data_IF_570147804213
#
_entry.id   IF_570147804213
#
_cell.length_a   1.000
_cell.length_b   1.000
_cell.length_c   1.000
_cell.angle_alpha   90.00
_cell.angle_beta   90.00
_cell.angle_gamma   90.00
#
_symmetry.space_group_name_H-M   'P 1'
#
loop_
_entity.id
_entity.type
_entity.pdbx_description
1 polymer ?
#
# COMPACT_ATOMS: atom_id res chain seq x y z
N UNK A 1 -2.52 -28.66 10.05
CA UNK A 1 -2.23 -28.88 8.74
C UNK A 1 -1.32 -27.06 8.37
N UNK A 2 -0.58 -27.23 7.29
CA UNK A 2 0.15 -25.82 7.17
C UNK A 2 -1.07 -24.70 6.72
N UNK A 3 -1.13 -23.56 7.58
CA UNK A 3 -2.07 -22.66 7.36
C UNK A 3 -1.30 -22.13 5.85
N UNK A 4 -2.40 -21.74 5.38
CA UNK A 4 -2.36 -21.06 3.79
C UNK A 4 -2.43 -19.71 3.95
N UNK A 5 -1.27 -18.91 4.07
CA UNK A 5 -0.69 -17.70 4.51
C UNK A 5 -1.21 -16.66 2.75
N UNK A 6 -1.21 -15.63 2.69
CA UNK A 6 -1.14 -14.90 2.17
C UNK A 6 -0.34 -13.51 2.83
N UNK A 7 0.84 -13.11 2.81
CA UNK A 7 2.00 -12.33 3.38
C UNK A 7 1.65 -10.72 2.56
N UNK A 8 1.50 -9.59 3.46
CA UNK A 8 1.08 -7.90 2.53
C UNK A 8 2.13 -7.44 3.07
N UNK A 9 3.25 -6.68 3.29
CA UNK A 9 4.27 -6.06 3.79
C UNK A 9 3.54 -4.38 3.49
N UNK A 10 3.22 -4.05 5.06
CA UNK A 10 2.58 -2.85 5.28
C UNK A 10 1.27 -2.73 6.57
N UNK A 11 0.35 -2.33 5.97
CA UNK A 11 -0.98 -1.98 6.85
C UNK A 11 -2.38 -1.98 6.30
N UNK A 12 -3.12 -2.69 6.30
CA UNK A 12 -4.20 -2.89 5.67
C UNK A 12 -4.85 -1.62 6.36
N UNK A 13 -4.98 -1.34 7.34
CA UNK A 13 -5.63 -0.55 8.36
C UNK A 13 -5.79 0.92 7.24
N UNK A 14 -4.14 1.07 7.33
CA UNK A 14 -3.42 2.47 6.67
C UNK A 14 -3.81 2.74 5.17
N UNK A 15 -4.24 1.54 4.40
CA UNK A 15 -4.45 1.67 3.26
C UNK A 15 -6.02 1.57 2.62
N UNK A 16 -6.87 1.21 3.97
CA UNK A 16 -8.18 1.59 3.61
C UNK A 16 -8.79 3.07 4.24
N UNK A 17 -8.01 3.38 5.23
CA UNK A 17 -8.81 4.56 6.24
C UNK A 17 -7.75 5.84 5.20
N UNK A 18 -6.91 5.79 4.35
CA UNK A 18 -6.41 7.41 3.71
C UNK A 18 -6.83 6.85 2.80
N UNK A 19 -7.97 8.54 3.08
CA UNK A 19 -8.38 9.01 1.53
C UNK A 19 -7.57 8.92 0.94
N UNK A 20 -7.71 9.63 -0.86
CA UNK A 20 -6.66 9.92 -1.53
C UNK A 20 -6.66 11.60 -1.35
N UNK A 21 -5.45 11.64 -1.47
CA UNK A 21 -4.77 13.25 -0.74
C UNK A 21 -4.80 14.18 -2.04
N UNK A 22 -5.64 14.95 -1.81
CA UNK A 22 -6.69 15.62 -2.11
C UNK A 22 -5.92 16.94 -2.07
N UNK A 23 -4.76 17.09 -1.01
CA UNK A 23 -4.33 18.46 -1.40
C UNK A 23 -2.67 18.55 -0.67
N UNK A 24 -1.93 19.33 -1.55
CA UNK A 24 -0.66 19.50 -1.10
C UNK A 24 -0.46 20.55 -0.04
N UNK A 25 0.63 20.47 0.82
CA UNK A 25 0.61 21.55 1.64
C UNK A 25 2.10 22.37 1.14
N UNK A 26 2.10 23.44 0.74
CA UNK A 26 3.31 24.70 0.26
C UNK A 26 3.16 25.37 1.46
N UNK A 27 4.31 26.01 1.85
CA UNK A 27 4.47 27.23 2.69
C UNK A 27 3.34 28.18 1.94
N UNK A 28 1.91 28.36 2.79
CA UNK A 28 1.54 29.95 2.75
C UNK A 28 0.44 29.64 1.43
N UNK A 29 -0.12 28.46 1.13
CA UNK A 29 -1.16 28.12 0.27
C UNK A 29 -1.51 26.67 0.48
N UNK A 30 -2.93 26.61 0.05
CA UNK A 30 -3.26 25.46 -0.47
C UNK A 30 -3.71 25.01 -1.54
N UNK A 31 -3.55 24.11 -2.56
CA UNK A 31 -3.68 23.52 -3.48
C UNK A 31 -4.66 22.16 -3.05
N UNK A 32 -5.77 22.26 -3.88
CA UNK A 32 -6.37 20.91 -3.26
C UNK A 32 -7.36 20.70 -4.92
N UNK A 33 -7.76 19.48 -4.80
CA UNK A 33 -9.22 19.28 -5.85
C UNK A 33 -10.49 19.64 -4.74
N UNK A 34 -11.53 20.34 -5.30
CA UNK A 34 -12.92 20.85 -5.61
C UNK A 34 -13.25 19.75 -5.71
N UNK A 35 -14.55 19.19 -4.98
CA UNK A 35 -15.65 18.41 -4.89
C UNK A 35 -16.01 18.06 -6.24
N UNK A 36 -16.09 18.57 -7.59
CA UNK A 36 -16.59 17.97 -8.44
C UNK A 36 -15.39 17.31 -9.25
N UNK A 37 -14.29 18.39 -9.02
CA UNK A 37 -12.87 17.61 -9.52
C UNK A 37 -12.64 15.95 -9.06
N UNK A 38 -12.89 16.04 -8.02
CA UNK A 38 -12.71 14.77 -7.14
C UNK A 38 -14.18 13.58 -7.73
N UNK A 39 -15.20 14.18 -7.78
CA UNK A 39 -16.17 12.89 -8.82
C UNK A 39 -15.22 12.59 -9.88
N UNK A 40 -14.88 13.59 -10.84
CA UNK A 40 -14.67 13.37 -11.91
C UNK A 40 -13.60 12.50 -12.05
N UNK A 41 -12.41 12.73 -10.98
CA UNK A 41 -11.25 11.57 -10.78
C UNK A 41 -12.17 10.53 -10.64
N UNK A 42 -12.93 10.58 -9.91
CA UNK A 42 -13.81 9.09 -9.72
C UNK A 42 -14.50 8.15 -10.97
N UNK A 43 -14.59 9.15 -11.73
CA UNK A 43 -15.47 8.74 -12.71
C UNK A 43 -14.02 8.40 -13.96
N UNK A 44 -13.16 9.04 -14.37
CA UNK A 44 -12.06 8.89 -15.31
C UNK A 44 -11.17 7.46 -14.69
N UNK A 45 -11.08 7.18 -13.44
CA UNK A 45 -9.94 6.06 -12.91
C UNK A 45 -11.37 4.81 -13.19
N UNK A 46 -12.60 5.49 -12.77
CA UNK A 46 -13.32 3.59 -13.66
C UNK A 46 -13.33 3.84 -14.48
N UNK A 47 -13.46 4.85 -15.63
CA UNK A 47 -13.55 4.18 -16.83
C UNK A 47 -12.28 3.44 -17.35
N UNK A 48 -10.92 3.82 -16.82
CA UNK A 48 -9.65 3.48 -17.10
C UNK A 48 -9.89 1.42 -16.53
N UNK A 49 -10.07 1.56 -15.68
CA UNK A 49 -10.34 0.72 -14.89
C UNK A 49 -11.18 -0.98 -15.20
N UNK A 50 -12.69 0.00 -16.26
CA UNK A 50 -13.23 -1.53 -16.12
C UNK A 50 -13.15 -1.89 -17.77
N UNK A 51 -12.18 -1.34 -18.60
CA UNK A 51 -10.93 -2.35 -19.56
C UNK A 51 -10.14 -3.41 -19.20
N UNK A 52 -9.92 -3.36 -17.57
CA UNK A 52 -8.60 -4.05 -16.83
C UNK A 52 -9.44 -5.62 -16.27
N UNK A 53 -8.85 -6.53 -17.01
CA UNK A 53 -9.45 -7.70 -16.27
C UNK A 53 -9.35 -7.86 -14.71
N UNK A 54 -10.39 -8.51 -14.22
CA UNK A 54 -10.22 -8.50 -12.17
C UNK A 54 -8.66 -9.07 -11.50
N UNK A 55 -8.73 -9.83 -12.94
CA UNK A 55 -7.19 -10.63 -11.92
C UNK A 55 -5.82 -10.33 -12.55
N UNK A 56 -6.14 -9.00 -13.33
CA UNK A 56 -5.41 -8.06 -13.29
C UNK A 56 -4.78 -6.75 -12.95
N UNK A 57 -6.19 -6.65 -11.52
CA UNK A 57 -6.21 -5.62 -10.77
C UNK A 57 -5.11 -5.94 -9.51
N UNK A 58 -4.85 -7.07 -10.05
CA UNK A 58 -3.83 -7.66 -8.71
C UNK A 58 -2.54 -7.48 -9.04
N UNK A 59 -2.30 -6.84 -10.40
CA UNK A 59 -1.06 -6.48 -10.95
C UNK A 59 -1.32 -4.88 -10.66
N UNK A 60 -0.48 -4.08 -10.11
CA UNK A 60 -0.07 -2.38 -10.54
C UNK A 60 -0.68 -1.99 -11.82
N UNK A 61 -1.72 -1.41 -11.89
CA UNK A 61 -2.34 -1.53 -13.18
C UNK A 61 -1.58 0.14 -14.10
N UNK A 62 -1.51 0.82 -13.08
CA UNK A 62 -0.46 2.03 -13.57
C UNK A 62 1.13 1.66 -13.65
N UNK A 63 1.95 0.54 -13.20
CA UNK A 63 2.76 -0.24 -13.64
C UNK A 63 3.63 -0.32 -15.50
N UNK A 64 1.89 -0.40 -15.75
CA UNK A 64 2.01 -0.48 -17.18
C UNK A 64 2.33 1.10 -18.05
N UNK A 65 2.97 1.41 -19.06
CA UNK A 65 3.30 2.80 -19.67
C UNK A 65 2.02 3.01 -20.01
N UNK A 66 1.64 2.58 -21.03
CA UNK A 66 0.28 2.98 -21.74
C UNK A 66 -0.43 3.15 -20.48
N UNK A 67 -1.05 2.80 -19.52
CA UNK A 67 -1.97 3.04 -18.89
C UNK A 67 -1.90 4.22 -17.75
N UNK A 68 0.03 4.33 -17.25
CA UNK A 68 0.26 5.84 -17.01
C UNK A 68 -0.04 6.59 -17.90
N UNK A 69 0.22 6.65 -18.75
CA UNK A 69 -0.39 7.91 -19.76
C UNK A 69 -1.70 8.07 -20.10
N UNK A 70 -2.95 7.16 -20.26
CA UNK A 70 -3.94 7.04 -19.85
C UNK A 70 -4.78 7.87 -18.79
N UNK A 71 -3.83 7.73 -17.49
CA UNK A 71 -4.08 8.01 -16.43
C UNK A 71 -3.73 9.88 -15.98
N UNK A 72 -2.23 10.13 -16.63
CA UNK A 72 -2.05 11.21 -17.11
C UNK A 72 -3.11 12.08 -17.94
N UNK A 73 -3.43 11.68 -18.93
CA UNK A 73 -4.22 12.29 -19.73
C UNK A 73 -5.45 12.38 -19.32
N UNK A 74 -6.23 11.79 -18.49
CA UNK A 74 -7.22 11.74 -18.31
C UNK A 74 -7.41 12.29 -16.46
N UNK A 75 -5.53 13.11 -16.04
CA UNK A 75 -5.83 14.27 -15.19
C UNK A 75 -5.82 15.32 -15.45
N UNK A 76 -4.97 15.28 -16.40
CA UNK A 76 -5.36 16.71 -17.60
C UNK A 76 -7.03 17.32 -18.10
N UNK A 77 -7.49 15.90 -18.64
CA UNK A 77 -8.93 16.17 -18.80
C UNK A 77 -9.86 16.16 -17.31
N UNK A 78 -9.40 16.52 -16.20
CA UNK A 78 -10.16 16.99 -14.91
C UNK A 78 -9.67 18.26 -14.77
N UNK A 79 -8.67 18.62 -14.70
CA UNK A 79 -7.95 19.51 -13.81
C UNK A 79 -7.53 20.81 -14.99
N UNK A 80 -7.42 20.34 -16.42
CA UNK A 80 -6.62 21.60 -17.56
C UNK A 80 -5.38 21.39 -17.24
N UNK A 81 -4.55 21.82 -18.14
CA UNK A 81 -3.44 22.35 -18.40
C UNK A 81 -2.56 23.20 -17.69
N UNK A 82 -3.87 24.51 -17.35
CA UNK A 82 -3.14 25.42 -16.70
C UNK A 82 -2.26 25.62 -15.35
N UNK A 83 -0.79 25.76 -15.58
CA UNK A 83 0.08 26.09 -14.78
C UNK A 83 -0.18 27.15 -14.58
N UNK A 84 -1.20 28.14 -13.29
CA UNK A 84 -1.24 29.52 -13.31
C UNK A 84 -1.02 29.01 -11.61
N UNK A 85 0.86 28.62 -11.45
CA UNK A 85 1.54 28.66 -10.30
C UNK A 85 1.93 27.64 -10.24
N UNK A 86 3.19 27.80 -8.80
CA UNK A 86 4.06 26.21 -8.12
C UNK A 86 2.73 25.07 -8.08
N UNK A 87 1.13 24.94 -8.24
CA UNK A 87 0.75 24.09 -8.40
C UNK A 87 0.24 23.19 -9.41
N UNK A 88 0.37 21.72 -9.41
CA UNK A 88 0.64 20.98 -10.51
C UNK A 88 -0.94 20.14 -9.69
N UNK A 89 -2.18 20.69 -10.01
CA UNK A 89 -3.27 19.87 -10.45
C UNK A 89 -3.30 18.54 -10.95
N UNK A 90 -2.72 18.19 -11.81
CA UNK A 90 -2.27 16.97 -12.67
C UNK A 90 -1.91 16.10 -11.62
N UNK A 91 -0.92 16.83 -11.56
CA UNK A 91 -0.06 15.60 -10.54
C UNK A 91 -0.83 15.19 -8.68
N UNK A 92 -1.80 15.90 -8.47
CA UNK A 92 -2.79 15.69 -7.15
C UNK A 92 -3.80 14.90 -7.93
N UNK A 93 -4.44 15.01 -9.08
CA UNK A 93 -5.21 14.08 -9.98
C UNK A 93 -4.77 12.74 -9.80
N UNK A 94 -3.95 12.44 -10.68
CA UNK A 94 -2.70 11.27 -10.65
C UNK A 94 -2.69 10.76 -9.82
N UNK A 95 -2.06 11.25 -8.55
CA UNK A 95 -1.76 10.80 -6.89
C UNK A 95 -3.25 10.10 -6.67
N UNK A 96 -4.34 10.83 -6.26
CA UNK A 96 -5.63 10.63 -6.11
C UNK A 96 -6.59 9.47 -6.98
N UNK A 97 -5.77 9.05 -7.96
CA UNK A 97 -6.22 8.14 -8.90
C UNK A 97 -5.42 6.88 -8.57
N UNK A 98 -3.83 7.01 -8.45
CA UNK A 98 -3.18 6.22 -7.90
C UNK A 98 -3.55 5.49 -6.32
N UNK A 99 -3.99 6.51 -5.98
CA UNK A 99 -4.51 5.84 -4.09
C UNK A 99 -6.36 5.34 -4.32
N UNK A 100 -6.81 5.58 -4.97
CA UNK A 100 -7.88 4.51 -5.50
C UNK A 100 -7.51 3.14 -5.92
N UNK A 101 -6.83 3.29 -6.79
CA UNK A 101 -6.11 2.18 -7.47
C UNK A 101 -5.71 0.86 -6.16
N UNK A 102 -4.78 1.30 -5.28
CA UNK A 102 -4.27 1.08 -4.11
C UNK A 102 -5.15 0.30 -3.21
N UNK A 103 -6.19 1.26 -2.90
CA UNK A 103 -7.55 0.58 -2.07
C UNK A 103 -8.35 -0.10 -2.69
N UNK A 104 -9.09 0.22 -4.27
CA UNK A 104 -9.49 -0.96 -4.97
C UNK A 104 -8.70 -2.68 -4.86
N UNK A 105 -7.52 -2.79 -5.09
CA UNK A 105 -6.06 -3.34 -4.98
C UNK A 105 -6.44 -4.08 -3.88
N UNK A 106 -6.42 -3.27 -2.62
CA UNK A 106 -6.43 -4.45 -1.45
C UNK A 106 -7.80 -4.83 -1.25
N UNK A 107 -8.78 -4.22 -1.57
CA UNK A 107 -10.04 -4.58 -1.36
C UNK A 107 -10.52 -6.18 -2.28
N UNK A 108 -9.93 -6.00 -3.16
CA UNK A 108 -9.93 -7.23 -4.38
C UNK A 108 -9.23 -8.51 -3.31
N UNK A 109 -7.82 -7.80 -3.09
CA UNK A 109 -7.19 -8.59 -2.41
C UNK A 109 -8.08 -9.22 -1.07
N UNK A 110 -8.53 -8.51 -0.37
CA UNK A 110 -9.59 -9.27 0.79
C UNK A 110 -10.68 -10.09 0.73
N UNK A 111 -11.66 -9.43 -0.58
CA UNK A 111 -12.49 -10.67 -0.77
C UNK A 111 -12.25 -11.67 -1.49
N UNK A 112 -11.20 -11.71 -2.53
CA UNK A 112 -10.33 -13.25 -3.05
C UNK A 112 -9.70 -13.97 -2.09
N UNK A 113 -8.90 -13.25 -0.90
CA UNK A 113 -8.87 -14.07 0.35
C UNK A 113 -9.78 -14.73 1.24
N UNK A 114 -10.70 -14.12 1.55
CA UNK A 114 -11.75 -14.65 1.77
C UNK A 114 -12.59 -15.30 1.60
N UNK A 115 -12.89 -15.40 0.14
CA UNK A 115 -13.70 -15.75 -1.29
C UNK A 115 -12.95 -17.85 -1.00
N UNK A 116 -11.33 -17.70 -0.69
CA UNK A 116 -10.61 -18.74 -0.82
C UNK A 116 -10.72 -19.40 0.52
N UNK A 117 -10.61 -18.50 1.43
CA UNK A 117 -10.56 -19.38 2.75
C UNK A 117 -8.64 -19.50 3.17
N UNK A 118 -7.97 -18.43 2.78
CA UNK A 118 -7.15 -18.03 2.97
C UNK A 118 -6.65 -16.61 3.86
N UNK A 119 -5.82 -17.10 4.51
CA UNK A 119 -5.86 -16.14 5.44
C UNK A 119 -4.69 -15.01 5.11
N UNK A 120 -5.37 -13.79 5.09
CA UNK A 120 -4.60 -12.55 4.11
C UNK A 120 -3.92 -12.26 5.92
N UNK A 121 -2.42 -11.57 6.01
CA UNK A 121 -1.57 -11.46 7.05
C UNK A 121 -0.41 -10.37 6.83
N UNK A 122 -1.12 -8.92 7.35
CA UNK A 122 -0.50 -7.65 6.88
C UNK A 122 0.55 -7.49 7.88
N UNK A 123 1.76 -7.20 7.80
CA UNK A 123 3.25 -7.33 8.31
C UNK A 123 4.39 -6.00 8.07
N UNK A 124 4.13 -4.87 8.97
CA UNK A 124 4.76 -3.73 9.04
C UNK A 124 5.90 -3.82 10.12
N UNK A 125 6.90 -3.48 9.96
CA UNK A 125 8.84 -2.98 10.09
C UNK A 125 7.89 -1.95 11.26
N UNK A 126 7.41 -1.10 10.54
CA UNK A 126 6.86 0.70 11.12
C UNK A 126 5.37 0.68 10.81
N UNK A 127 5.49 1.46 12.31
CA UNK A 127 3.95 2.35 12.45
C UNK A 127 3.77 3.82 12.91
N UNK A 128 2.95 4.21 12.95
CA UNK A 128 2.63 5.00 13.36
C UNK A 128 1.40 5.74 14.52
N UNK A 129 0.90 4.30 14.23
CA UNK A 129 -0.73 4.05 15.09
C UNK A 129 0.00 4.14 16.80
N UNK A 130 -0.74 4.45 17.25
CA UNK A 130 -1.23 5.07 18.62
C UNK A 130 -2.36 4.21 19.52
N UNK A 131 -3.50 3.82 18.72
CA UNK A 131 -4.55 3.31 18.89
C UNK A 131 -4.28 2.39 20.59
N UNK A 132 -3.36 1.25 20.53
CA UNK A 132 -3.07 0.29 21.02
C UNK A 132 -2.81 0.35 22.54
N UNK A 133 -2.23 1.36 22.76
CA UNK A 133 -1.71 1.81 24.02
C UNK A 133 -2.00 3.47 24.60
N UNK A 134 -2.33 3.89 23.53
CA UNK A 134 -3.43 5.43 24.19
C UNK A 134 -2.45 6.55 24.18
N UNK A 135 -0.57 6.16 23.43
CA UNK A 135 0.09 6.85 23.98
C UNK A 135 0.33 8.13 23.00
N UNK A 136 1.01 9.56 23.62
CA UNK A 136 1.96 10.24 22.38
C UNK A 136 2.83 9.60 21.71
N UNK A 137 3.25 8.59 22.20
CA UNK A 137 4.54 7.93 21.38
C UNK A 137 3.74 6.44 20.43
N UNK A 138 4.28 6.49 19.60
CA UNK A 138 3.94 5.19 17.91
C UNK A 138 4.14 4.00 19.27
N UNK A 139 2.53 2.68 19.28
CA UNK A 139 2.69 1.82 20.12
C UNK A 139 4.23 0.87 19.53
N UNK A 140 4.63 0.35 18.63
CA UNK A 140 5.43 0.00 17.85
C UNK A 140 7.06 0.37 18.47
N UNK A 141 7.05 1.70 18.67
CA UNK A 141 8.12 2.24 19.15
C UNK A 141 7.92 1.71 20.88
N UNK A 142 6.73 1.42 21.96
CA UNK A 142 6.67 1.35 22.90
C UNK A 142 6.96 -0.09 23.00
N UNK A 143 6.28 -0.98 22.25
CA UNK A 143 6.89 -2.35 22.61
C UNK A 143 8.04 -2.53 22.59
N UNK A 144 9.07 -2.40 21.42
CA UNK A 144 10.51 -1.73 20.94
C UNK A 144 11.48 -1.49 22.41
N UNK A 145 11.10 -0.78 22.74
CA UNK A 145 11.60 0.07 24.42
C UNK A 145 10.95 -1.01 25.41
N UNK A 146 9.78 -1.63 25.60
CA UNK A 146 9.71 -1.98 27.11
C UNK A 146 9.96 -3.48 26.90
N UNK A 147 9.88 -4.10 25.69
CA UNK A 147 9.83 -5.57 25.83
C UNK A 147 11.70 -6.43 24.74
N UNK A 148 12.20 -7.59 25.08
CA UNK A 148 12.88 -8.06 24.48
C UNK A 148 12.92 -9.34 23.85
N UNK A 149 12.35 -10.03 24.44
CA UNK A 149 12.13 -11.63 23.60
C UNK A 149 10.73 -11.47 23.38
N UNK A 150 10.90 -12.41 22.59
CA UNK A 150 9.79 -13.07 21.52
C UNK A 150 8.20 -13.09 22.74
N UNK A 151 7.33 -12.77 21.62
CA UNK A 151 5.70 -12.93 22.15
C UNK A 151 4.90 -11.38 21.51
N UNK A 152 3.72 -11.52 22.12
CA UNK A 152 2.81 -10.54 21.37
C UNK A 152 2.15 -10.02 22.55
N UNK A 153 1.49 -8.63 21.92
CA UNK A 153 0.57 -7.53 22.40
C UNK A 153 -0.89 -8.30 23.16
N UNK A 154 -2.09 -8.05 23.87
CA UNK A 154 -2.60 -8.44 23.40
C UNK A 154 -3.84 -8.13 22.44
N UNK A 155 -3.84 -8.70 21.49
CA UNK A 155 -4.82 -8.82 20.55
C UNK A 155 -6.36 -7.50 20.20
N UNK A 156 -5.89 -6.65 19.76
CA UNK A 156 -7.34 -5.50 19.50
C UNK A 156 -7.88 -5.82 18.70
N UNK A 157 -9.46 -5.65 18.52
CA UNK A 157 -10.62 -5.90 17.06
C UNK A 157 -10.87 -4.29 17.26
N UNK A 158 -11.34 -4.51 15.97
CA UNK A 158 -11.71 -2.85 15.61
C UNK A 158 -12.57 -3.04 14.45
N UNK A 159 -13.43 -2.09 14.31
CA UNK A 159 -14.25 -1.72 12.97
C UNK A 159 -12.70 -0.94 12.22
N UNK A 160 -12.85 -1.48 10.93
CA UNK A 160 -11.69 -0.40 9.95
C UNK A 160 -12.90 -0.26 8.91
N UNK A 161 -12.94 1.32 8.94
CA UNK A 161 -13.59 1.84 7.82
C UNK A 161 -13.27 2.00 6.33
N UNK A 162 -14.11 1.53 5.68
CA UNK A 162 -12.83 1.64 3.92
C UNK A 162 -13.58 3.54 3.72
N UNK A 163 -12.85 3.92 3.25
CA UNK A 163 -12.56 5.69 2.76
C UNK A 163 -14.07 5.48 1.74
N UNK A 164 -14.79 6.57 1.29
CA UNK A 164 -15.49 6.44 0.93
C UNK A 164 -15.92 6.50 -0.66
N UNK A 165 -15.01 7.56 -1.08
CA UNK A 165 -14.27 7.25 -2.42
C UNK A 165 -13.53 6.16 -2.57
N UNK A 166 -12.76 5.25 -2.03
CA UNK A 166 -12.05 3.60 -2.35
C UNK A 166 -13.28 2.76 -2.34
N UNK A 167 -14.49 2.92 -1.35
CA UNK A 167 -16.01 2.26 -1.69
C UNK A 167 -16.56 2.51 -2.82
N UNK A 168 -16.67 3.88 -3.18
CA UNK A 168 -17.56 3.77 -4.63
C UNK A 168 -16.69 3.30 -5.33
N UNK A 169 -15.34 3.12 -5.68
CA UNK A 169 -15.05 2.98 -6.54
C UNK A 169 -14.50 1.19 -6.72
N UNK A 170 -14.42 0.70 -5.58
CA UNK A 170 -14.86 -0.80 -5.55
C UNK A 170 -15.68 -1.40 -5.82
N UNK A 171 -16.82 -0.86 -5.11
CA UNK A 171 -18.37 -1.47 -5.28
C UNK A 171 -18.91 -1.49 -6.72
N UNK A 172 -18.27 -0.35 -7.37
CA UNK A 172 -18.67 -0.13 -8.85
C UNK A 172 -17.69 -1.14 -10.28
N UNK A 173 -16.20 -1.34 -9.35
CA UNK A 173 -15.53 -2.39 -10.21
C UNK A 173 -15.95 -3.74 -9.53
N UNK A 174 -16.05 -4.14 -8.56
CA UNK A 174 -16.16 -5.35 -8.10
C UNK A 174 -17.09 -5.81 -7.74
N UNK A 175 -18.26 -5.10 -7.68
CA UNK A 175 -19.75 -5.31 -7.09
C UNK A 175 -20.05 -5.14 -6.10
N UNK A 176 -21.34 -5.24 -5.97
CA UNK A 176 -22.15 -4.54 -4.37
C UNK A 176 -21.84 -5.07 -3.19
N UNK A 177 -21.14 -6.06 -3.19
CA UNK A 177 -20.94 -6.89 -1.81
C UNK A 177 -19.83 -6.68 -1.53
N UNK A 178 -19.13 -5.53 -1.41
CA UNK A 178 -17.83 -4.84 -1.20
C UNK A 178 -18.69 -4.53 0.70
N UNK A 179 -17.79 -4.79 1.55
CA UNK A 179 -18.15 -4.14 2.78
C UNK A 179 -17.82 -3.25 3.04
N UNK A 180 -18.36 -2.09 3.08
CA UNK A 180 -17.91 -0.67 3.68
C UNK A 180 -16.88 -0.67 5.59
N UNK A 181 -17.08 -1.60 5.84
CA UNK A 181 -16.24 -1.66 7.25
C UNK A 181 -15.82 -3.09 7.52
N UNK A 182 -14.52 -3.06 7.99
CA UNK A 182 -13.49 -4.54 7.85
C UNK A 182 -13.77 -4.89 9.47
N UNK A 183 -13.67 -5.67 9.81
CA UNK A 183 -13.16 -6.54 10.85
C UNK A 183 -11.64 -6.38 10.83
N UNK A 184 -11.22 -5.77 11.71
CA UNK A 184 -9.44 -5.98 11.64
C UNK A 184 -8.79 -6.48 13.26
N UNK A 185 -8.22 -7.34 13.58
CA UNK A 185 -7.29 -7.90 14.74
C UNK A 185 -6.42 -7.35 14.47
N UNK A 186 -5.20 -6.13 15.40
CA UNK A 186 -4.06 -6.10 15.39
C UNK A 186 -3.12 -6.05 16.64
N UNK A 187 -2.36 -6.76 16.23
CA UNK A 187 -1.05 -6.75 17.67
C UNK A 187 -0.33 -6.64 17.43
N UNK A 188 0.63 -6.55 18.22
CA UNK A 188 2.48 -6.41 17.79
C UNK A 188 3.04 -7.49 18.30
N UNK A 189 3.86 -8.24 17.71
CA UNK A 189 4.81 -9.58 17.89
C UNK A 189 6.48 -9.05 18.03
N UNK A 190 7.39 -9.98 18.38
CA UNK A 190 8.39 -9.97 18.72
C UNK A 190 8.91 -11.64 17.70
N UNK A 191 9.26 -11.85 16.79
CA UNK A 191 9.25 -13.22 16.36
C UNK A 191 10.42 -13.81 16.74
N UNK A 192 11.65 -13.08 17.11
CA UNK A 192 12.58 -14.04 17.64
C UNK A 192 13.33 -13.00 18.62
N UNK A 193 14.38 -13.67 19.71
CA UNK A 193 15.06 -12.86 20.08
C UNK A 193 15.84 -11.76 19.65
N UNK A 194 15.55 -10.16 20.70
CA UNK A 194 16.44 -9.33 19.99
C UNK A 194 16.28 -8.62 18.56
N UNK A 195 15.11 -9.25 18.01
CA UNK A 195 14.83 -8.90 16.88
C UNK A 195 13.49 -7.44 16.66
N UNK A 196 13.85 -6.73 15.93
CA UNK A 196 12.41 -5.78 15.98
C UNK A 196 10.87 -6.15 16.03
N UNK A 197 10.05 -5.39 16.86
CA UNK A 197 8.74 -5.64 17.03
C UNK A 197 8.34 -5.14 15.60
N UNK A 198 6.92 -6.10 15.16
CA UNK A 198 5.99 -5.91 14.32
C UNK A 198 4.93 -5.61 14.59
N UNK A 199 4.09 -5.01 13.11
CA UNK A 199 2.83 -4.82 13.47
C UNK A 199 2.03 -6.01 12.48
N UNK A 200 1.25 -6.50 13.31
CA UNK A 200 0.73 -7.51 12.60
C UNK A 200 -0.96 -7.32 12.67
N UNK A 201 -1.61 -7.61 11.31
CA UNK A 201 -2.94 -7.30 10.85
C UNK A 201 -3.75 -8.43 10.41
N UNK A 202 -4.59 -9.27 10.83
CA UNK A 202 -5.42 -9.95 10.94
C UNK A 202 -7.01 -9.65 10.21
N UNK A 203 -7.32 -10.10 9.41
CA UNK A 203 -9.17 -9.80 9.10
C UNK A 203 -9.70 -10.67 9.82
N UNK A 204 -10.88 -10.45 10.78
CA UNK A 204 -11.65 -10.96 11.46
C UNK A 204 -11.38 -10.80 13.01
N UNK A 205 -11.86 -12.08 13.52
CA UNK A 205 -11.62 -12.09 15.17
C UNK A 205 -11.70 -13.46 15.32
N UNK A 206 -9.69 -13.88 15.01
CA UNK A 206 -9.39 -14.79 15.43
C UNK A 206 -8.50 -14.87 16.87
N UNK A 207 -9.32 -16.43 17.40
CA UNK A 207 -8.68 -17.34 18.88
C UNK A 207 -7.81 -17.05 19.27
N UNK A 208 -6.75 -16.87 20.20
CA UNK A 208 -6.17 -17.31 20.63
C UNK A 208 -5.13 -18.38 20.16
N UNK A 209 -5.74 -19.57 19.92
CA UNK A 209 -4.79 -20.62 19.46
C UNK A 209 -4.42 -20.44 17.72
N UNK A 210 -5.28 -19.52 17.03
CA UNK A 210 -5.01 -19.45 15.54
C UNK A 210 -4.05 -18.40 15.68
N UNK A 211 -4.25 -17.35 16.47
CA UNK A 211 -3.12 -16.11 16.73
C UNK A 211 -1.82 -16.62 17.26
N UNK A 212 -1.66 -18.21 17.89
CA UNK A 212 -0.47 -18.46 18.42
C UNK A 212 0.13 -19.49 17.73
N UNK A 213 -0.76 -19.99 16.35
CA UNK A 213 -0.38 -20.79 15.19
C UNK A 213 0.36 -20.52 14.07
N UNK A 214 -0.50 -19.02 13.98
CA UNK A 214 0.04 -18.32 13.37
C UNK A 214 1.22 -17.61 13.17
N UNK A 215 1.92 -16.75 14.67
CA UNK A 215 2.79 -16.83 15.46
C UNK A 215 4.14 -17.61 14.96
N UNK A 216 3.51 -18.73 15.38
CA UNK A 216 4.54 -19.37 15.48
C UNK A 216 5.03 -20.20 13.56
N UNK A 217 4.30 -20.26 13.20
CA UNK A 217 4.31 -20.13 11.79
C UNK A 217 4.94 -19.15 11.17
N UNK A 218 5.38 -17.82 11.19
CA UNK A 218 5.83 -16.60 10.52
C UNK A 218 7.26 -16.97 11.30
N UNK A 219 7.35 -17.20 12.61
CA UNK A 219 8.26 -17.24 13.37
C UNK A 219 9.32 -18.30 12.92
N UNK A 220 8.68 -19.43 12.42
CA UNK A 220 9.31 -20.37 11.69
C UNK A 220 10.08 -20.61 9.96
N UNK A 221 9.33 -19.21 9.90
CA UNK A 221 9.61 -18.52 8.59
C UNK A 221 10.77 -17.33 8.37
N UNK A 222 10.86 -16.66 9.29
CA UNK A 222 11.35 -15.45 9.43
C UNK A 222 12.92 -15.68 9.50
N UNK A 223 13.74 -14.42 9.69
CA UNK A 223 15.55 -14.64 9.54
C UNK A 223 15.52 -13.37 10.31
N UNK A 224 15.87 -13.43 11.47
CA UNK A 224 16.23 -12.30 12.59
C UNK A 224 14.82 -11.77 12.59
N UNK A 225 14.10 -12.30 13.01
CA UNK A 225 12.37 -11.98 13.72
C UNK A 225 11.84 -11.53 12.25
N UNK A 226 12.29 -11.46 10.86
CA UNK A 226 11.34 -10.70 9.85
C UNK A 226 10.77 -11.93 8.77
N UNK A 227 9.65 -11.79 8.34
CA UNK A 227 10.17 -13.38 7.49
C UNK A 227 9.99 -13.21 6.36
N UNK A 228 10.91 -14.35 5.83
CA UNK A 228 11.60 -14.19 4.35
C UNK A 228 11.52 -14.12 3.30
N UNK A 229 10.10 -14.49 2.81
CA UNK A 229 9.27 -14.23 1.84
C UNK A 229 8.89 -12.50 1.60
N UNK A 230 9.12 -11.94 2.77
CA UNK A 230 8.06 -10.92 2.83
C UNK A 230 9.95 -9.94 2.49
N UNK A 231 11.03 -10.38 2.94
CA UNK A 231 12.92 -9.74 3.04
C UNK A 231 12.94 -9.75 1.42
N UNK A 232 12.69 -11.22 1.07
CA UNK A 232 13.07 -11.50 -0.40
C UNK A 232 11.99 -10.10 -1.34
N UNK A 233 10.91 -10.44 -1.29
CA UNK A 233 10.17 -9.37 -2.32
C UNK A 233 10.40 -7.78 -1.79
N UNK A 234 11.25 -7.67 -0.60
CA UNK A 234 11.40 -5.79 -0.70
C UNK A 234 12.59 -5.99 -1.30
N UNK A 235 13.67 -6.89 -1.59
CA UNK A 235 15.25 -7.13 -1.83
C UNK A 235 14.99 -6.94 -3.48
N UNK A 236 13.78 -7.61 -4.11
CA UNK A 236 13.23 -7.84 -5.12
C UNK A 236 12.89 -6.89 -6.09
N UNK A 237 12.27 -5.77 -5.23
CA UNK A 237 11.85 -4.78 -5.55
C UNK A 237 12.15 -3.49 -5.77
N UNK A 238 13.72 -3.45 -4.57
CA UNK A 238 14.49 -2.68 -4.93
C UNK A 238 15.59 -2.15 -6.38
N UNK A 239 14.72 -0.93 -6.41
CA UNK A 239 15.34 -0.38 -7.87
C UNK A 239 16.85 0.31 -7.15
N UNK A 240 17.91 -0.36 -7.37
CA UNK A 240 19.32 0.44 -7.09
C UNK A 240 19.46 1.61 -8.18
N UNK A 241 21.01 2.36 -7.74
CA UNK A 241 21.49 3.18 -8.30
C UNK A 241 22.21 2.45 -9.94
N UNK A 242 22.40 1.59 -10.12
CA UNK A 242 22.92 1.02 -11.15
C UNK A 242 21.51 0.15 -12.21
N UNK A 243 20.65 0.01 -11.49
CA UNK A 243 18.98 0.24 -12.16
C UNK A 243 18.58 1.37 -12.66
N UNK A 244 18.73 2.75 -11.52
CA UNK A 244 18.76 3.73 -12.09
C UNK A 244 19.40 4.09 -13.53
N UNK A 245 20.64 3.66 -13.12
CA UNK A 245 21.92 4.64 -14.33
C UNK A 245 21.20 3.48 -15.88
N UNK A 246 21.23 2.26 -15.38
CA UNK A 246 21.24 1.67 -16.97
C UNK A 246 19.80 1.88 -17.56
N UNK A 247 18.61 2.42 -16.82
CA UNK A 247 17.08 3.04 -16.99
C UNK A 247 17.71 4.05 -17.71
N UNK A 248 18.25 4.94 -17.20
CA UNK A 248 18.48 6.35 -17.69
C UNK A 248 19.33 6.03 -19.06
N UNK A 249 20.09 5.31 -19.22
CA UNK A 249 20.76 5.16 -20.77
C UNK A 249 20.17 4.47 -21.68
N UNK A 250 19.19 3.72 -20.98
CA UNK A 250 18.12 3.04 -21.75
C UNK A 250 17.32 4.25 -22.98
N UNK A 251 16.85 5.01 -21.87
CA UNK A 251 15.82 6.01 -22.35
C UNK A 251 16.92 6.94 -23.17
N UNK A 252 18.01 7.22 -23.42
CA UNK A 252 18.52 8.14 -24.09
C UNK A 252 19.49 9.25 -23.00
N UNK A 253 18.59 9.39 -21.70
CA UNK A 253 19.13 10.60 -20.86
C UNK A 253 20.25 10.89 -20.35
N UNK A 254 21.04 9.43 -20.47
CA UNK A 254 22.23 9.41 -20.32
C UNK A 254 23.19 9.36 -21.26
N UNK A 255 24.68 10.01 -21.70
CA UNK A 255 24.79 9.71 -22.89
C UNK A 255 25.39 8.33 -23.03
N UNK A 256 25.02 8.30 -24.24
CA UNK A 256 26.17 6.65 -24.80
C UNK A 256 26.92 6.61 -24.81
N UNK A 257 28.17 5.78 -24.01
CA UNK A 257 29.71 5.98 -24.81
C UNK A 257 29.73 5.53 -25.95
N UNK A 258 30.06 6.80 -26.62
CA UNK A 258 29.99 6.67 -28.58
C UNK A 258 31.50 6.14 -28.65
N UNK A 259 31.91 5.55 -27.75
CA UNK A 259 33.55 5.43 -28.54
C UNK A 259 34.27 6.19 -28.72
N UNK A 260 33.88 7.15 -28.21
CA UNK A 260 34.69 8.68 -28.56
C UNK A 260 35.62 8.83 -26.91
N UNK A 261 35.05 8.61 -25.89
CA UNK A 261 35.41 8.83 -24.79
C UNK A 261 36.86 7.98 -24.47
N UNK A 262 37.07 6.45 -25.23
CA UNK A 262 38.22 5.80 -25.18
C UNK A 262 39.53 6.71 -25.98
N UNK A 263 39.24 7.65 -26.31
CA UNK A 263 40.51 8.45 -27.22
C UNK A 263 41.01 9.34 -25.93
N UNK A 264 40.41 9.58 -24.80
CA UNK A 264 40.94 10.69 -24.32
C UNK A 264 41.19 12.08 -23.92
N UNK A 265 39.68 12.24 -24.60
CA UNK A 265 39.89 14.32 -25.19
C UNK A 265 38.49 14.40 -24.16
#
# INVERSE_FOLDING_TARGET
GRARLILLDGSIEANLIAEPVFKAVVPGRYAGLDDDEREDILREFEKIMRGIPLHSILRVVTASPAVQKEVEEAAYRVVGEEDEGEYRKPLLAVSAMERLEQGVSITALISAAKASGITLVSVAKRSSARSHFQSMRPDIALVQRFTRGPGYTKPRIQDVPVSGYILRAASRLLGEDVEGNIVLTTLYARLADGAAPLRIELIGTPTQGEIEDLLETLAGISVWGYPYPLRRAHELAKIGRADLEAGLRAIGFLPEMTGREALGE
#
